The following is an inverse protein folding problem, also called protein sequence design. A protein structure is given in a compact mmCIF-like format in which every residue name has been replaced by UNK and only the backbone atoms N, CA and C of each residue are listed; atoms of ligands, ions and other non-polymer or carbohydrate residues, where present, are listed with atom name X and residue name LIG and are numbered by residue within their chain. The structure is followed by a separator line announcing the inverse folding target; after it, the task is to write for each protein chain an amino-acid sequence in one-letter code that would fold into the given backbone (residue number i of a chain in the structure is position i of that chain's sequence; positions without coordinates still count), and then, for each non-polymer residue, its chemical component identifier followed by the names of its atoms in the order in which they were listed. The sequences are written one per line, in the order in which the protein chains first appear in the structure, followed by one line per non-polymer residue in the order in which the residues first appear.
data_IF_472283953766
#
_entry.id   IF_472283953766
#
_cell.length_a   1.000
_cell.length_b   1.000
_cell.length_c   1.000
_cell.angle_alpha   90.00
_cell.angle_beta   90.00
_cell.angle_gamma   90.00
#
_symmetry.space_group_name_H-M   'P 1'
#
loop_
_entity.id
_entity.type
_entity.pdbx_description
1 polymer ?
#
# COMPACT_ATOMS: atom_id res chain seq x y z
N UNK A 1 42.21 10.85 42.08
CA UNK A 1 43.43 10.50 40.64
C UNK A 1 43.23 9.01 40.33
N UNK A 2 43.38 8.73 39.15
CA UNK A 2 42.66 7.62 38.20
C UNK A 2 43.71 6.74 38.09
N UNK A 3 43.81 5.16 38.69
CA UNK A 3 44.07 4.28 37.46
C UNK A 3 42.50 3.13 37.09
N UNK A 4 41.75 2.96 36.76
CA UNK A 4 41.67 2.11 35.50
C UNK A 4 41.64 0.31 35.56
N UNK A 5 40.43 0.13 35.75
CA UNK A 5 40.26 -1.26 35.56
C UNK A 5 40.42 -2.05 34.43
N UNK A 6 41.14 -3.78 34.48
CA UNK A 6 41.34 -4.08 33.25
C UNK A 6 40.64 -4.60 32.75
N UNK A 7 40.36 -4.06 31.18
CA UNK A 7 39.00 -4.98 30.43
C UNK A 7 40.02 -6.29 30.00
N UNK A 8 39.30 -7.38 30.89
CA UNK A 8 39.56 -9.00 30.58
C UNK A 8 38.92 -9.29 28.78
N UNK A 9 40.39 -9.20 28.26
CA UNK A 9 40.00 -9.43 26.75
C UNK A 9 39.74 -11.25 26.60
N UNK A 10 38.85 -11.51 26.12
CA UNK A 10 38.31 -12.90 25.84
C UNK A 10 39.48 -13.43 25.18
N UNK A 11 40.40 -14.20 25.05
CA UNK A 11 41.07 -15.76 24.12
C UNK A 11 40.44 -16.77 24.60
N UNK A 12 40.52 -17.29 23.03
CA UNK A 12 40.21 -18.58 22.85
C UNK A 12 41.24 -19.89 22.67
N UNK A 13 41.27 -20.35 23.18
CA UNK A 13 42.31 -21.92 22.72
C UNK A 13 42.09 -22.74 22.04
N UNK A 14 42.57 -23.06 21.00
CA UNK A 14 42.09 -24.10 20.14
C UNK A 14 44.12 -24.89 19.82
N UNK A 15 43.86 -25.95 20.98
CA UNK A 15 45.32 -26.17 21.22
C UNK A 15 46.44 -25.44 22.01
N UNK A 16 47.33 -25.89 21.94
CA UNK A 16 48.66 -25.02 22.37
C UNK A 16 49.23 -23.75 21.55
N UNK A 17 48.19 -23.22 20.96
CA UNK A 17 48.03 -21.73 20.05
C UNK A 17 46.95 -20.76 20.91
N UNK A 18 47.67 -19.52 21.11
CA UNK A 18 46.71 -18.52 22.00
C UNK A 18 46.63 -17.33 20.88
N UNK A 19 45.46 -17.73 20.22
CA UNK A 19 45.10 -16.58 19.03
C UNK A 19 43.85 -15.65 19.33
N UNK A 20 44.51 -14.07 19.39
CA UNK A 20 44.08 -13.39 20.31
C UNK A 20 42.53 -13.12 18.88
N UNK A 21 40.95 -12.87 20.16
CA UNK A 21 40.01 -12.26 19.22
C UNK A 21 40.36 -11.23 18.32
N UNK A 22 40.51 -11.23 17.33
CA UNK A 22 40.82 -9.85 15.93
C UNK A 22 38.98 -9.35 15.84
N UNK A 23 38.77 -8.08 16.57
CA UNK A 23 37.39 -7.48 16.15
C UNK A 23 37.22 -7.50 14.12
N UNK A 24 36.82 -8.60 14.13
CA UNK A 24 36.72 -8.38 12.39
C UNK A 24 35.88 -8.37 11.76
N UNK A 25 34.47 -8.77 12.79
CA UNK A 25 33.07 -8.64 13.08
C UNK A 25 32.21 -7.66 13.22
N UNK A 26 32.99 -6.61 14.05
CA UNK A 26 32.73 -5.77 14.70
C UNK A 26 32.21 -4.17 13.58
N UNK A 27 33.18 -4.33 12.40
CA UNK A 27 33.49 -3.33 11.49
C UNK A 27 32.31 -3.51 10.11
N UNK A 28 31.91 -4.39 10.24
CA UNK A 28 30.29 -4.96 9.36
C UNK A 28 28.89 -4.44 10.07
N UNK A 29 29.23 -3.81 10.89
CA UNK A 29 27.76 -3.38 11.83
C UNK A 29 27.65 -1.49 11.25
N UNK A 30 28.30 -1.22 11.22
CA UNK A 30 28.13 0.33 11.46
C UNK A 30 28.21 1.39 9.90
N UNK A 31 27.78 0.69 9.03
CA UNK A 31 27.23 1.11 7.99
C UNK A 31 25.82 0.49 7.37
N UNK A 32 25.01 -0.19 8.04
CA UNK A 32 23.97 -0.32 8.08
C UNK A 32 22.71 1.30 8.54
N UNK A 33 23.14 2.12 9.13
CA UNK A 33 22.64 3.03 9.72
C UNK A 33 22.19 4.26 8.76
N UNK A 34 22.09 4.03 7.43
CA UNK A 34 21.74 4.79 6.40
C UNK A 34 21.34 4.05 5.66
N UNK A 35 20.47 3.21 5.64
CA UNK A 35 19.92 2.55 4.43
C UNK A 35 18.36 3.40 4.64
N UNK A 36 18.39 4.33 3.46
CA UNK A 36 17.07 5.51 3.39
C UNK A 36 16.43 4.22 2.27
N UNK A 37 15.53 3.18 3.33
CA UNK A 37 14.42 2.60 2.64
C UNK A 37 13.06 3.69 2.81
N UNK A 38 11.88 2.90 2.13
CA UNK A 38 10.90 3.82 2.15
C UNK A 38 10.33 3.75 3.62
N UNK A 39 10.44 2.70 4.24
CA UNK A 39 9.84 2.72 5.81
C UNK A 39 10.39 4.04 6.71
N UNK A 40 11.71 4.05 6.61
CA UNK A 40 11.92 4.77 7.18
C UNK A 40 11.80 6.75 6.82
N UNK A 41 11.28 6.62 5.44
CA UNK A 41 11.18 8.49 4.88
C UNK A 41 9.72 8.29 5.00
N UNK A 42 8.52 7.14 5.42
CA UNK A 42 7.36 7.19 5.57
C UNK A 42 7.20 7.78 7.15
N UNK A 43 8.04 7.02 8.14
CA UNK A 43 7.86 7.48 9.32
C UNK A 43 9.01 8.68 9.43
N UNK A 44 9.89 9.53 9.25
CA UNK A 44 10.21 10.79 9.18
C UNK A 44 9.36 11.76 8.07
N UNK A 45 8.20 11.40 7.55
CA UNK A 45 7.51 12.18 6.77
C UNK A 45 7.03 13.49 7.54
N UNK A 46 7.08 14.61 6.40
CA UNK A 46 6.80 15.96 7.10
C UNK A 46 5.27 16.69 6.84
N UNK A 47 5.02 17.33 7.30
CA UNK A 47 3.66 18.38 6.19
C UNK A 47 2.72 17.48 5.95
N UNK A 48 1.94 17.47 4.80
CA UNK A 48 0.84 17.02 4.38
C UNK A 48 0.98 14.88 4.19
N UNK A 49 2.28 14.50 4.13
CA UNK A 49 2.72 13.10 4.35
C UNK A 49 2.55 12.76 5.38
N UNK A 50 2.54 13.61 6.74
CA UNK A 50 2.24 13.35 7.91
C UNK A 50 0.87 13.33 8.06
N UNK A 51 0.56 13.30 7.98
CA UNK A 51 -0.93 13.23 7.58
C UNK A 51 -1.57 12.13 7.10
N UNK A 52 -0.76 11.48 5.59
CA UNK A 52 -1.37 9.85 5.83
C UNK A 52 -0.27 8.76 6.53
N UNK A 53 0.90 9.44 7.32
CA UNK A 53 1.57 8.54 8.40
C UNK A 53 0.41 8.27 9.59
N UNK A 54 0.14 9.68 9.85
CA UNK A 54 -1.09 9.28 10.81
C UNK A 54 -2.49 8.41 10.57
N UNK A 55 -2.86 8.19 9.70
CA UNK A 55 -3.94 7.81 8.74
C UNK A 55 -3.72 6.45 8.78
N UNK A 56 -2.06 6.08 8.99
CA UNK A 56 -1.84 4.52 8.59
C UNK A 56 -1.56 4.36 9.97
N UNK A 57 -1.06 4.64 10.66
CA UNK A 57 -0.63 4.38 12.03
C UNK A 57 -1.89 4.23 13.02
N UNK A 58 -2.95 5.15 12.99
CA UNK A 58 -4.53 5.07 13.49
C UNK A 58 -5.55 4.12 12.85
N UNK A 59 -4.90 3.41 12.05
CA UNK A 59 -5.74 2.91 10.75
C UNK A 59 -7.25 3.76 10.72
N UNK A 60 -7.30 5.15 10.20
CA UNK A 60 -8.04 6.19 10.12
C UNK A 60 -8.86 5.58 8.50
N UNK A 61 -9.75 6.01 8.33
CA UNK A 61 -10.76 5.57 7.22
C UNK A 61 -10.41 6.99 6.05
N UNK A 62 -9.80 6.90 4.93
CA UNK A 62 -10.00 7.72 4.10
C UNK A 62 -10.36 7.46 2.59
N UNK A 63 -10.74 8.71 1.68
CA UNK A 63 -11.35 8.32 0.68
C UNK A 63 -10.83 9.23 -0.25
N UNK A 64 -9.84 8.45 -1.33
CA UNK A 64 -9.15 9.01 -2.23
C UNK A 64 -10.11 9.13 -3.61
N UNK A 65 -9.92 10.32 -4.08
CA UNK A 65 -10.57 10.89 -5.47
C UNK A 65 -9.60 10.34 -6.71
N UNK A 66 -9.41 10.11 -7.46
CA UNK A 66 -8.81 9.22 -8.80
C UNK A 66 -9.35 10.12 -10.20
N UNK A 67 -8.54 10.64 -10.89
CA UNK A 67 -8.57 11.37 -11.89
C UNK A 67 -8.64 10.43 -12.98
N UNK A 68 -9.44 11.38 -13.78
CA UNK A 68 -9.74 10.76 -15.32
C UNK A 68 -9.17 11.76 -16.06
N UNK A 69 -9.30 11.61 -18.05
CA UNK A 69 -8.40 12.41 -18.74
C UNK A 69 -9.05 13.79 -18.37
N UNK A 70 -10.74 13.82 -18.18
CA UNK A 70 -11.37 15.44 -18.08
C UNK A 70 -12.20 15.11 -16.79
N UNK A 71 -11.61 15.43 -15.63
CA UNK A 71 -12.03 15.67 -14.55
C UNK A 71 -11.96 14.11 -13.21
N UNK A 72 -12.81 14.01 -12.67
CA UNK A 72 -12.35 12.77 -11.63
C UNK A 72 -13.25 11.80 -12.01
N UNK A 73 -12.56 10.40 -11.66
CA UNK A 73 -13.28 9.34 -12.41
C UNK A 73 -14.66 8.66 -11.31
N UNK A 74 -14.26 8.80 -9.84
CA UNK A 74 -14.17 8.42 -8.77
C UNK A 74 -13.60 8.73 -7.79
N UNK A 75 -13.83 7.60 -6.38
CA UNK A 75 -13.29 7.14 -5.10
C UNK A 75 -13.14 6.03 -4.60
N UNK A 76 -12.09 6.07 -3.87
CA UNK A 76 -11.67 4.66 -2.95
C UNK A 76 -12.17 5.27 -1.81
N UNK A 77 -12.97 4.24 -1.14
CA UNK A 77 -12.88 4.61 0.47
C UNK A 77 -11.64 2.93 1.00
N UNK A 78 -10.97 3.23 1.94
CA UNK A 78 -9.89 2.23 2.62
C UNK A 78 -9.16 3.14 3.58
N UNK A 79 -8.22 2.34 4.19
CA UNK A 79 -7.31 2.11 5.01
C UNK A 79 -6.29 2.37 4.32
N UNK A 80 -5.03 3.34 4.58
CA UNK A 80 -3.43 3.38 4.21
C UNK A 80 -2.52 2.15 4.90
N UNK A 81 -2.15 0.99 4.25
CA UNK A 81 -0.98 0.09 4.77
C UNK A 81 0.72 0.47 4.34
N UNK A 82 0.20 1.53 3.45
CA UNK A 82 1.90 2.57 2.85
C UNK A 82 2.03 3.63 1.91
N UNK A 83 2.59 4.60 1.99
CA UNK A 83 2.72 5.44 1.16
C UNK A 83 3.83 5.58 0.53
N UNK A 84 3.92 6.73 -0.32
CA UNK A 84 5.33 7.19 -0.48
C UNK A 84 5.64 8.87 -1.20
N UNK A 85 6.46 9.12 -1.58
CA UNK A 85 6.97 10.79 -1.67
C UNK A 85 6.16 11.05 -2.98
N UNK A 86 5.88 10.54 -3.95
CA UNK A 86 5.04 10.22 -4.99
C UNK A 86 3.59 10.30 -5.17
N UNK A 87 3.05 10.12 -4.02
CA UNK A 87 1.48 9.61 -3.29
C UNK A 87 1.25 8.12 -4.05
N UNK A 88 2.25 7.28 -4.39
CA UNK A 88 1.64 6.21 -4.70
C UNK A 88 0.97 5.31 -3.45
N UNK A 89 -0.02 4.91 -3.35
CA UNK A 89 -0.58 4.23 -2.06
C UNK A 89 -0.96 2.75 -2.38
N UNK A 90 -0.63 2.14 -1.14
CA UNK A 90 -1.11 0.99 -1.15
C UNK A 90 -2.19 1.22 0.16
N UNK A 91 -3.15 0.06 -0.59
CA UNK A 91 -4.62 0.68 0.42
C UNK A 91 -5.08 -1.06 0.99
N UNK A 92 -5.60 -0.93 1.85
CA UNK A 92 -6.16 -2.45 2.41
C UNK A 92 -7.61 -2.10 2.52
N UNK A 93 -8.99 -3.45 2.43
CA UNK A 93 -9.92 -2.80 2.09
C UNK A 93 -10.83 -1.64 1.51
N UNK A 94 -10.18 -2.04 0.30
CA UNK A 94 -11.07 -0.65 -0.68
C UNK A 94 -12.23 -1.18 -0.79
N UNK A 95 -13.41 -0.31 -1.10
CA UNK A 95 -14.37 0.11 -1.58
C UNK A 95 -14.16 1.10 -2.72
N UNK A 96 -13.96 1.02 -4.26
CA UNK A 96 -13.75 1.94 -5.19
C UNK A 96 -15.46 1.74 -5.82
N UNK A 97 -15.77 2.92 -5.62
CA UNK A 97 -16.64 3.34 -6.58
C UNK A 97 -16.52 4.35 -8.04
N UNK A 98 -17.14 4.00 -9.12
CA UNK A 98 -16.86 5.14 -10.18
C UNK A 98 -18.16 4.84 -11.26
N UNK A 99 -18.04 5.51 -12.24
CA UNK A 99 -19.31 6.01 -12.91
C UNK A 99 -19.02 5.83 -14.38
N UNK A 100 -19.42 4.71 -15.07
CA UNK A 100 -18.87 4.47 -16.51
C UNK A 100 -20.25 4.68 -17.23
N UNK A 101 -20.11 4.79 -18.57
CA UNK A 101 -20.97 4.73 -19.77
C UNK A 101 -21.87 3.27 -19.78
N UNK A 102 -23.06 3.04 -20.13
CA UNK A 102 -23.90 1.82 -20.17
C UNK A 102 -23.33 1.29 -21.54
N UNK A 103 -22.90 -0.19 -20.92
CA UNK A 103 -22.20 -0.84 -23.12
C UNK A 103 -23.52 -1.62 -22.95
N UNK A 104 -24.35 -1.36 -23.92
CA UNK A 104 -25.45 -2.55 -24.04
C UNK A 104 -24.58 -3.24 -25.53
N UNK A 105 -24.73 -4.46 -25.00
CA UNK A 105 -24.35 -5.11 -26.64
C UNK A 105 -25.73 -5.61 -26.79
N UNK A 106 -26.00 -5.78 -27.74
CA UNK A 106 -27.40 -6.25 -28.55
C UNK A 106 -27.02 -7.68 -29.06
N UNK A 107 -27.88 -8.67 -28.09
CA UNK A 107 -27.90 -9.66 -28.12
C UNK A 107 -27.27 -10.48 -29.78
N UNK A 108 -25.97 -11.10 -29.30
CA UNK A 108 -26.01 -11.37 -31.62
C UNK A 108 -26.88 -12.81 -31.11
N UNK A 109 -27.26 -12.76 -32.60
CA UNK A 109 -28.46 -13.67 -33.58
C UNK A 109 -27.84 -14.92 -32.59
N UNK A 110 -28.91 -15.02 -31.57
CA UNK A 110 -28.22 -16.40 -30.78
C UNK A 110 -29.56 -16.35 -29.28
N UNK A 111 -29.99 -18.01 -29.37
CA UNK A 111 -30.96 -17.75 -28.08
C UNK A 111 -30.30 -17.32 -26.55
N UNK A 112 -31.38 -17.36 -25.99
CA UNK A 112 -30.87 -16.42 -24.72
C UNK A 112 -29.91 -17.49 -23.92
N UNK A 113 -28.82 -17.27 -23.54
CA UNK A 113 -28.03 -18.18 -22.79
C UNK A 113 -28.64 -18.30 -22.13
N UNK A 114 -28.83 -19.62 -20.63
CA UNK A 114 -29.47 -19.55 -19.90
C UNK A 114 -28.56 -19.30 -18.62
N UNK A 115 -29.13 -18.29 -17.87
CA UNK A 115 -28.11 -17.81 -16.63
C UNK A 115 -27.25 -18.94 -15.55
N UNK A 116 -27.80 -20.13 -15.93
CA UNK A 116 -27.08 -21.51 -14.63
C UNK A 116 -25.85 -21.81 -15.41
N UNK A 117 -25.62 -21.67 -16.93
CA UNK A 117 -24.28 -21.83 -17.58
C UNK A 117 -22.82 -21.14 -17.18
N UNK A 118 -22.87 -19.61 -16.40
CA UNK A 118 -22.05 -18.98 -15.85
C UNK A 118 -21.74 -19.32 -14.60
N UNK A 119 -20.58 -19.74 -15.34
CA UNK A 119 -19.26 -19.72 -13.89
C UNK A 119 -18.89 -18.83 -13.19
N UNK A 120 -19.81 -18.91 -12.31
CA UNK A 120 -19.07 -17.45 -11.21
C UNK A 120 -17.92 -17.81 -10.72
N UNK A 121 -16.88 -16.83 -12.18
CA UNK A 121 -15.06 -16.72 -11.51
C UNK A 121 -14.85 -16.29 -10.15
N UNK A 122 -14.60 -17.49 -8.96
CA UNK A 122 -14.52 -17.06 -7.62
C UNK A 122 -13.48 -15.62 -8.18
N UNK A 123 -12.50 -15.82 -8.43
CA UNK A 123 -11.45 -14.66 -8.46
C UNK A 123 -11.48 -13.17 -8.86
N UNK A 124 -12.93 -13.43 -9.50
CA UNK A 124 -13.38 -11.57 -9.96
C UNK A 124 -13.93 -10.97 -8.87
N UNK A 125 -13.81 -9.80 -8.24
CA UNK A 125 -13.88 -9.15 -7.16
C UNK A 125 -15.41 -9.04 -7.93
N UNK A 126 -16.66 -9.07 -7.67
CA UNK A 126 -17.99 -8.56 -7.57
C UNK A 126 -18.52 -7.20 -7.72
N UNK A 127 -18.83 -6.65 -8.82
CA UNK A 127 -19.15 -5.33 -9.29
C UNK A 127 -20.70 -5.30 -9.08
N UNK A 128 -20.57 -4.44 -8.18
CA UNK A 128 -22.53 -3.94 -7.88
C UNK A 128 -22.66 -2.40 -8.43
N UNK A 129 -23.75 -2.50 -9.22
CA UNK A 129 -24.63 -0.81 -9.91
C UNK A 129 -24.89 -0.80 -8.80
N UNK A 130 -24.64 0.39 -8.25
CA UNK A 130 -25.41 1.43 -7.25
C UNK A 130 -26.44 2.49 -8.07
N UNK A 131 -26.15 2.67 -8.72
CA UNK A 131 -27.43 3.51 -9.41
C UNK A 131 -27.30 3.62 -11.13
N UNK A 132 -28.26 4.01 -11.19
CA UNK A 132 -28.49 3.91 -13.11
C UNK A 132 -28.85 5.40 -13.56
N UNK A 133 -28.02 6.62 -14.01
CA UNK A 133 -28.54 7.53 -14.58
C UNK A 133 -28.34 7.45 -16.09
N UNK A 134 -29.73 7.56 -17.25
CA UNK A 134 -29.89 7.19 -18.33
C UNK A 134 -28.69 6.75 -18.97
N UNK A 135 -27.62 7.64 -19.64
CA UNK A 135 -27.27 6.65 -20.23
C UNK A 135 -25.45 6.13 -19.37
N UNK A 136 -25.51 6.63 -18.39
CA UNK A 136 -24.33 6.05 -17.28
C UNK A 136 -24.88 5.10 -15.87
N UNK A 137 -24.00 4.40 -15.78
CA UNK A 137 -23.73 3.64 -14.13
C UNK A 137 -22.93 3.87 -13.30
N UNK A 138 -23.13 3.90 -11.96
CA UNK A 138 -22.06 3.85 -10.79
C UNK A 138 -22.16 2.52 -10.59
N UNK A 139 -20.89 2.25 -10.26
CA UNK A 139 -20.57 0.73 -9.90
C UNK A 139 -19.61 0.79 -8.45
N UNK A 140 -19.69 -0.30 -8.41
CA UNK A 140 -19.08 -0.16 -6.59
C UNK A 140 -18.54 -1.82 -6.46
N UNK A 141 -17.15 -1.94 -6.10
CA UNK A 141 -16.61 -3.61 -5.97
C UNK A 141 -16.12 -3.15 -4.44
N UNK A 142 -15.48 -4.29 -3.90
CA UNK A 142 -14.68 -4.48 -2.73
C UNK A 142 -13.17 -5.12 -3.30
N UNK A 143 -12.10 -4.70 -2.96
CA UNK A 143 -10.76 -4.78 -3.58
C UNK A 143 -10.24 -4.88 -2.19
N UNK A 144 -9.50 -6.24 -1.98
CA UNK A 144 -8.97 -6.50 -0.54
C UNK A 144 -7.80 -5.62 -0.42
N UNK A 145 -7.05 -5.70 -1.32
CA UNK A 145 -5.53 -4.85 -1.65
C UNK A 145 -5.54 -4.27 -2.70
N UNK A 146 -5.18 -2.97 -2.69
CA UNK A 146 -4.57 -2.79 -3.99
C UNK A 146 -3.81 -1.45 -3.75
N UNK A 147 -2.83 -1.16 -5.23
CA UNK A 147 -1.64 -0.36 -5.35
C UNK A 147 -2.29 0.74 -6.07
N UNK A 148 -2.38 1.87 -5.44
CA UNK A 148 -2.65 3.49 -6.38
C UNK A 148 -1.23 3.73 -6.57
N UNK A 149 -1.49 3.94 -8.16
CA UNK A 149 -0.34 5.01 -8.40
C UNK A 149 -0.69 6.98 -8.26
N UNK A 150 0.16 7.31 -7.44
CA UNK A 150 0.13 8.80 -7.15
C UNK A 150 0.12 9.59 -8.15
N UNK A 151 0.06 9.58 -9.42
CA UNK A 151 -0.02 10.39 -10.53
C UNK A 151 -1.70 10.49 -10.99
N UNK A 152 -2.54 9.04 -10.59
CA UNK A 152 -3.79 8.95 -10.76
C UNK A 152 -4.81 9.83 -9.82
N UNK A 153 -3.74 10.26 -8.30
CA UNK A 153 -4.81 10.38 -7.37
C UNK A 153 -4.86 12.12 -7.57
N UNK A 154 -6.33 12.81 -7.05
CA UNK A 154 -6.62 14.03 -7.43
C UNK A 154 -7.04 14.51 -5.94
N UNK A 155 -7.40 14.03 -4.65
CA UNK A 155 -7.58 14.28 -3.92
C UNK A 155 -7.81 13.18 -2.95
N UNK A 156 -7.06 13.38 -1.65
CA UNK A 156 -7.28 12.57 -0.43
C UNK A 156 -7.61 13.11 0.83
N UNK A 157 -8.96 12.59 1.13
CA UNK A 157 -9.80 13.38 2.30
C UNK A 157 -9.92 12.02 3.47
N UNK A 158 -9.77 12.66 4.62
CA UNK A 158 -9.73 11.64 5.87
C UNK A 158 -11.34 11.91 6.45
N UNK A 159 -11.51 10.66 6.73
CA UNK A 159 -13.00 10.40 7.01
C UNK A 159 -13.25 10.67 8.70
N UNK A 160 -13.92 11.06 9.39
CA UNK A 160 -14.13 10.77 10.96
C UNK A 160 -15.14 10.16 11.33
#
# INVERSE_FOLDING_TARGET
MKVIGESRLAVVYYGNLSVPYSNAEEKNQRNLTNYRNILSRMENSLGPLQVLHNCMETKLRIKVFTRSARGIRGFIEAYVAAFDKHWNLALEDCTETWTRKIKRKAPALGLPIKLDDIIEEEDVPKVIVKETNGKTETLMRHVSQMLLRGEQIAIIVVIH
#
